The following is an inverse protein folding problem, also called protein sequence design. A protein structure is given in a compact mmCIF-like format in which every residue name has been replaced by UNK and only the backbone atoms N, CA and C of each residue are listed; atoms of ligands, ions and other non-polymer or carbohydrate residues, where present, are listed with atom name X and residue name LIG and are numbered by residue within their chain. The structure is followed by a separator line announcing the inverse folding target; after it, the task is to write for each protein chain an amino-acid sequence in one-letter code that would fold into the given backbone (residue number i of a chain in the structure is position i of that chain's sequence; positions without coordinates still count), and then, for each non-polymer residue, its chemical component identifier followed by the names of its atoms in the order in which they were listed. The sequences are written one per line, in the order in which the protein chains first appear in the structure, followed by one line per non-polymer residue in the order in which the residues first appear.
data_IF_449798004099
#
_entry.id   IF_449798004099
#
_cell.length_a   1.000
_cell.length_b   1.000
_cell.length_c   1.000
_cell.angle_alpha   90.00
_cell.angle_beta   90.00
_cell.angle_gamma   90.00
#
_symmetry.space_group_name_H-M   'P 1'
#
loop_
_entity.id
_entity.type
_entity.pdbx_description
1 polymer ?
#
# COMPACT_ATOMS: atom_id res chain seq x y z
N UNK A 1 -15.76 6.95 -7.97
CA UNK A 1 -16.62 5.85 -7.10
C UNK A 1 -17.06 6.62 -5.78
N UNK A 2 -18.37 6.71 -5.58
CA UNK A 2 -19.13 7.00 -4.23
C UNK A 2 -19.67 6.10 -3.59
N UNK A 3 -19.11 6.33 -1.86
CA UNK A 3 -19.44 5.60 -0.80
C UNK A 3 -19.95 5.92 0.37
N UNK A 4 -20.89 5.79 0.93
CA UNK A 4 -21.68 6.62 1.89
C UNK A 4 -20.70 5.32 3.23
N UNK A 5 -20.51 6.64 4.21
CA UNK A 5 -19.79 6.00 5.24
C UNK A 5 -19.98 6.80 6.83
N UNK A 6 -20.87 6.39 7.50
CA UNK A 6 -20.81 6.89 8.75
C UNK A 6 -19.64 7.33 9.49
N UNK A 7 -19.37 8.60 9.90
CA UNK A 7 -18.82 9.58 10.86
C UNK A 7 -19.07 10.10 12.20
N UNK A 8 -18.72 9.34 13.17
CA UNK A 8 -18.99 10.10 14.23
C UNK A 8 -19.25 11.92 14.46
N UNK A 9 -20.03 12.76 14.80
CA UNK A 9 -20.11 13.96 14.73
C UNK A 9 -19.09 14.73 15.25
N UNK A 10 -18.03 14.23 16.29
CA UNK A 10 -17.02 14.38 16.74
C UNK A 10 -16.08 14.76 15.58
N UNK A 11 -15.78 13.64 14.93
CA UNK A 11 -15.05 13.37 14.04
C UNK A 11 -14.71 14.66 12.65
N UNK A 12 -16.08 14.86 12.61
CA UNK A 12 -16.85 15.35 11.20
C UNK A 12 -16.20 16.69 11.53
N UNK A 13 -16.02 17.68 12.88
CA UNK A 13 -15.93 18.68 13.45
C UNK A 13 -14.48 18.85 13.29
N UNK A 14 -13.88 17.97 13.70
CA UNK A 14 -12.09 17.55 13.28
C UNK A 14 -11.96 17.59 11.87
N UNK A 15 -12.22 17.10 11.48
CA UNK A 15 -12.06 17.34 9.74
C UNK A 15 -12.18 18.31 8.91
N UNK A 16 -13.46 19.14 9.48
CA UNK A 16 -13.58 20.66 8.94
C UNK A 16 -12.85 21.41 9.77
N UNK A 17 -12.26 21.46 10.87
CA UNK A 17 -11.24 21.99 11.19
C UNK A 17 -10.11 22.83 10.39
N UNK A 18 -9.77 21.47 9.84
CA UNK A 18 -8.54 20.86 9.08
C UNK A 18 -8.44 21.62 7.83
N UNK A 19 -9.66 21.09 7.56
CA UNK A 19 -10.38 21.67 5.78
C UNK A 19 -9.87 23.11 5.76
N UNK A 20 -10.60 24.13 6.96
CA UNK A 20 -10.16 25.37 7.04
C UNK A 20 -9.31 25.93 7.20
N UNK A 21 -8.39 25.16 8.24
CA UNK A 21 -6.94 25.98 8.40
C UNK A 21 -5.98 25.44 6.97
N UNK A 22 -6.56 24.15 5.98
CA UNK A 22 -5.25 24.17 4.91
C UNK A 22 -6.11 24.45 4.10
N UNK A 23 -7.37 24.91 3.72
CA UNK A 23 -7.79 25.74 3.23
C UNK A 23 -8.61 24.80 1.56
N UNK A 24 -8.61 23.60 1.96
CA UNK A 24 -8.87 22.29 1.15
C UNK A 24 -10.62 22.11 1.60
N UNK A 25 -10.69 20.92 0.18
CA UNK A 25 -12.24 20.74 0.60
C UNK A 25 -12.11 19.32 1.81
N UNK A 26 -13.62 19.56 2.44
CA UNK A 26 -13.33 18.12 3.29
C UNK A 26 -13.30 17.00 2.88
N UNK A 27 -13.52 17.01 1.11
CA UNK A 27 -13.32 15.38 0.08
C UNK A 27 -11.84 15.00 0.37
N UNK A 28 -11.33 16.63 0.18
CA UNK A 28 -9.91 16.27 -0.04
C UNK A 28 -9.17 15.74 1.03
N UNK A 29 -9.48 16.22 1.88
CA UNK A 29 -8.93 15.99 3.22
C UNK A 29 -9.28 14.59 3.85
N UNK A 30 -10.24 13.71 3.56
CA UNK A 30 -10.87 12.44 3.58
C UNK A 30 -9.82 11.37 2.59
N UNK A 31 -9.74 12.16 1.73
CA UNK A 31 -8.87 11.33 0.12
C UNK A 31 -7.14 11.21 0.92
N UNK A 32 -6.90 11.99 1.68
CA UNK A 32 -5.47 12.35 2.06
C UNK A 32 -5.42 10.94 3.12
N UNK A 33 -6.28 11.47 4.25
CA UNK A 33 -6.34 10.75 5.66
C UNK A 33 -6.59 8.99 4.80
N UNK A 34 -6.98 8.94 3.63
CA UNK A 34 -7.07 7.17 3.48
C UNK A 34 -6.09 6.90 2.44
N UNK A 35 -5.28 7.83 1.83
CA UNK A 35 -3.87 7.28 1.13
C UNK A 35 -2.99 7.44 2.23
N UNK A 36 -2.79 7.83 3.50
CA UNK A 36 -1.91 7.95 4.90
C UNK A 36 -1.99 6.44 5.46
N UNK A 37 -3.63 6.56 5.63
CA UNK A 37 -3.74 5.04 6.39
C UNK A 37 -3.42 4.07 5.45
N UNK A 38 -3.30 3.94 4.46
CA UNK A 38 -2.83 3.12 3.16
C UNK A 38 -1.34 2.50 3.07
N UNK A 39 -1.47 3.70 3.07
CA UNK A 39 0.51 3.59 3.15
C UNK A 39 1.13 3.19 4.71
N UNK A 40 0.80 3.27 5.54
CA UNK A 40 1.03 2.91 6.99
C UNK A 40 0.26 1.44 6.94
N UNK A 41 -0.37 1.04 6.58
CA UNK A 41 -1.31 -0.11 6.35
C UNK A 41 -0.44 -1.29 5.08
N UNK A 42 0.76 -0.67 4.36
CA UNK A 42 1.28 -1.22 3.40
C UNK A 42 1.91 -2.21 4.12
N UNK A 43 1.83 -3.62 3.21
CA UNK A 43 2.27 -4.81 4.17
C UNK A 43 3.89 -4.44 3.54
N UNK A 44 4.72 -4.47 4.46
CA UNK A 44 5.96 -4.65 4.54
C UNK A 44 6.47 -5.81 3.23
N UNK A 45 7.13 -5.06 2.27
CA UNK A 45 7.61 -6.19 1.81
C UNK A 45 8.79 -7.14 1.71
N UNK A 46 8.37 -8.03 2.53
CA UNK A 46 9.62 -8.74 3.34
C UNK A 46 9.89 -9.90 2.58
N UNK A 47 9.40 -10.26 1.63
CA UNK A 47 9.13 -11.35 0.64
C UNK A 47 9.73 -11.28 -0.93
N UNK A 48 9.47 -9.66 -1.31
CA UNK A 48 10.16 -9.41 -3.44
C UNK A 48 11.77 -9.68 -3.02
N UNK A 49 12.13 -9.38 -2.25
CA UNK A 49 13.89 -9.61 -2.58
C UNK A 49 14.21 -11.30 -0.97
N UNK A 50 13.93 -12.29 -1.37
CA UNK A 50 14.55 -13.18 -0.68
C UNK A 50 13.84 -14.16 -1.12
N UNK A 51 12.60 -14.61 -1.50
CA UNK A 51 11.86 -15.50 -1.90
C UNK A 51 13.09 -16.97 -2.69
N UNK A 52 14.07 -16.85 -3.69
CA UNK A 52 15.45 -17.86 -3.61
C UNK A 52 16.57 -17.47 -3.00
N UNK A 53 16.62 -17.14 -1.68
CA UNK A 53 17.94 -17.15 -0.70
C UNK A 53 17.86 -18.19 -0.42
N UNK A 54 17.34 -19.14 -0.05
CA UNK A 54 17.73 -20.59 0.71
C UNK A 54 17.61 -21.21 -0.85
N UNK A 55 17.15 -20.87 -2.21
CA UNK A 55 16.95 -21.90 -2.99
C UNK A 55 18.69 -21.54 -3.30
N UNK A 56 19.49 -22.24 -3.57
CA UNK A 56 20.99 -22.33 -3.55
C UNK A 56 21.67 -23.01 -4.68
N UNK A 57 20.44 -22.82 -5.79
CA UNK A 57 20.68 -23.30 -7.26
C UNK A 57 21.50 -22.73 -7.88
N UNK A 58 22.51 -22.88 -8.85
CA UNK A 58 23.26 -22.40 -9.65
C UNK A 58 22.48 -22.06 -10.75
N UNK A 59 22.75 -20.97 -10.94
CA UNK A 59 21.83 -20.20 -12.05
C UNK A 59 22.09 -21.15 -13.74
N UNK A 60 23.52 -21.37 -13.43
CA UNK A 60 24.12 -21.76 -15.02
C UNK A 60 24.00 -23.38 -15.15
N UNK A 61 23.82 -23.89 -13.99
CA UNK A 61 23.84 -24.87 -13.79
C UNK A 61 21.90 -25.31 -14.64
N UNK A 62 21.33 -24.78 -13.79
CA UNK A 62 20.21 -24.62 -14.32
C UNK A 62 19.54 -24.51 -15.52
N UNK A 63 19.98 -23.28 -16.04
CA UNK A 63 20.09 -23.26 -17.26
C UNK A 63 20.71 -24.18 -18.07
N UNK A 64 21.57 -24.91 -18.39
CA UNK A 64 22.33 -26.12 -18.72
C UNK A 64 21.27 -26.99 -18.66
N UNK A 65 20.49 -27.64 -17.16
CA UNK A 65 19.87 -28.59 -17.10
C UNK A 65 18.27 -28.29 -18.09
N UNK A 66 18.03 -27.45 -17.95
CA UNK A 66 16.37 -26.95 -19.05
C UNK A 66 16.87 -27.16 -20.36
N UNK A 67 18.05 -26.35 -20.73
CA UNK A 67 18.18 -26.93 -21.78
C UNK A 67 18.42 -28.36 -22.53
N UNK A 68 19.17 -29.43 -21.40
CA UNK A 68 19.22 -30.33 -22.05
C UNK A 68 17.58 -31.86 -22.21
N UNK A 69 17.00 -30.57 -21.71
CA UNK A 69 15.74 -31.49 -21.53
C UNK A 69 14.65 -31.13 -23.00
N UNK A 70 15.45 -30.35 -24.01
CA UNK A 70 14.96 -29.72 -25.05
C UNK A 70 15.98 -30.35 -26.68
#
# INVERSE_FOLDING_TARGET
MRTLVDIPEKQIKALTAISQAEKVSRAEVIREAIAYYLEKKKPQSDDAFGLWKDHKVDGLAYQEQVRAEW
#
